data_IF_745127577220
#
_entry.id   IF_745127577220
#
_cell.length_a   1.000
_cell.length_b   1.000
_cell.length_c   1.000
_cell.angle_alpha   90.00
_cell.angle_beta   90.00
_cell.angle_gamma   90.00
#
_symmetry.space_group_name_H-M   'P 1'
#
loop_
_entity.id
_entity.type
_entity.pdbx_description
1 polymer ?
#
# COMPACT_ATOMS: atom_id res chain seq x y z
N UNK A 1 15.85 21.63 0.23
CA UNK A 1 16.57 19.99 1.17
C UNK A 1 16.39 18.82 0.18
N UNK A 2 16.94 17.63 0.22
CA UNK A 2 16.37 16.12 -0.31
C UNK A 2 15.27 15.74 -0.07
N UNK A 3 13.97 15.48 -0.83
CA UNK A 3 13.19 14.74 0.18
C UNK A 3 13.27 13.62 -0.62
N UNK A 4 12.90 12.31 0.57
CA UNK A 4 12.78 10.99 0.74
C UNK A 4 11.90 10.59 -0.12
N UNK A 5 11.72 10.01 -1.24
CA UNK A 5 11.19 9.63 -2.36
C UNK A 5 10.83 8.22 -2.54
N UNK A 6 10.04 7.06 -2.24
CA UNK A 6 9.68 6.06 -1.91
C UNK A 6 9.56 4.84 -3.30
N UNK A 7 9.43 5.99 -4.29
CA UNK A 7 9.63 5.33 -5.83
C UNK A 7 10.31 5.63 -7.21
N UNK A 8 11.15 5.00 -7.69
CA UNK A 8 11.62 5.96 -8.96
C UNK A 8 10.75 6.58 -9.81
N UNK A 9 9.73 6.78 -9.70
CA UNK A 9 8.44 6.88 -10.73
C UNK A 9 8.49 8.44 -10.00
N UNK A 10 8.46 9.62 -10.83
CA UNK A 10 7.69 10.51 -10.16
C UNK A 10 7.05 11.38 -11.81
N UNK A 11 6.10 11.96 -11.55
CA UNK A 11 5.37 13.13 -12.66
C UNK A 11 5.27 14.76 -11.77
N UNK A 12 4.87 15.47 -12.89
CA UNK A 12 4.32 16.52 -12.70
C UNK A 12 2.92 16.63 -12.01
N UNK A 13 2.75 17.43 -11.38
CA UNK A 13 0.82 17.69 -10.65
C UNK A 13 0.60 18.10 -11.84
N UNK A 14 1.19 18.74 -13.17
CA UNK A 14 1.10 19.40 -14.04
C UNK A 14 0.92 17.98 -15.49
N UNK A 15 1.32 17.37 -15.19
CA UNK A 15 1.37 16.20 -15.96
C UNK A 15 0.45 15.01 -15.91
N UNK A 16 0.14 14.72 -14.88
CA UNK A 16 -1.05 14.36 -14.07
C UNK A 16 -2.13 15.01 -14.15
N UNK A 17 -2.54 16.23 -13.94
CA UNK A 17 -3.89 17.06 -14.83
C UNK A 17 -4.34 17.24 -16.10
N UNK A 18 -3.11 16.94 -16.86
CA UNK A 18 -2.96 16.93 -18.41
C UNK A 18 -3.32 16.08 -19.23
N UNK A 19 -2.62 14.61 -18.82
CA UNK A 19 -3.26 12.86 -18.72
C UNK A 19 -3.13 12.13 -17.41
N UNK A 20 -4.15 12.19 -16.70
CA UNK A 20 -3.65 11.04 -15.42
C UNK A 20 -3.60 9.57 -15.86
N UNK A 21 -4.52 8.82 -17.02
CA UNK A 21 -3.69 7.28 -17.21
C UNK A 21 -2.82 7.76 -18.08
N UNK A 22 -2.01 8.69 -18.52
CA UNK A 22 -0.69 7.93 -19.13
C UNK A 22 0.15 8.14 -17.87
N UNK A 23 -0.53 9.30 -16.90
CA UNK A 23 1.01 9.21 -16.25
C UNK A 23 0.54 7.87 -14.81
N UNK A 24 -0.47 7.72 -14.78
CA UNK A 24 -0.63 5.77 -14.35
C UNK A 24 0.20 4.75 -14.86
N UNK A 25 -0.59 4.72 -16.09
CA UNK A 25 0.38 3.62 -16.32
C UNK A 25 1.95 3.43 -16.94
N UNK A 26 2.48 5.11 -17.28
CA UNK A 26 3.77 4.79 -16.44
C UNK A 26 4.48 4.45 -15.62
N UNK A 27 3.61 4.24 -14.35
CA UNK A 27 4.27 3.51 -13.16
C UNK A 27 4.30 2.28 -13.53
N UNK A 28 3.56 1.37 -14.55
CA UNK A 28 3.83 0.02 -14.78
C UNK A 28 3.44 -0.99 -13.11
N UNK A 29 2.23 -0.37 -12.85
CA UNK A 29 1.64 -1.02 -11.51
C UNK A 29 1.94 -0.21 -9.78
N UNK A 30 3.45 0.29 -9.66
CA UNK A 30 4.38 1.26 -9.16
C UNK A 30 3.50 2.43 -8.57
N UNK A 31 3.66 2.76 -7.54
CA UNK A 31 3.30 4.05 -6.81
C UNK A 31 4.34 4.78 -7.65
N UNK A 32 3.94 6.54 -7.84
CA UNK A 32 4.47 7.32 -8.74
C UNK A 32 4.20 8.27 -7.76
N UNK A 33 5.41 8.65 -7.51
CA UNK A 33 5.44 10.32 -6.60
C UNK A 33 5.08 11.60 -7.62
N UNK A 34 4.12 12.41 -7.22
CA UNK A 34 3.25 13.65 -8.04
C UNK A 34 3.97 14.62 -7.39
N UNK A 35 4.97 15.41 -7.83
CA UNK A 35 5.69 16.52 -7.75
C UNK A 35 4.93 18.22 -7.80
N UNK A 36 4.62 18.88 -6.90
CA UNK A 36 4.34 19.82 -7.08
C UNK A 36 5.54 21.03 -6.62
N UNK A 37 5.84 22.06 -8.00
CA UNK A 37 7.45 22.88 -7.78
C UNK A 37 8.33 22.02 -7.15
N UNK A 38 8.58 20.80 -7.64
CA UNK A 38 9.36 19.94 -7.37
C UNK A 38 9.64 19.34 -5.74
N UNK A 39 8.48 19.45 -5.06
CA UNK A 39 8.51 19.40 -4.03
C UNK A 39 7.57 17.98 -3.93
N UNK A 40 7.73 16.53 -3.60
CA UNK A 40 6.77 15.96 -3.16
C UNK A 40 5.81 16.03 -2.95
N UNK A 41 4.10 16.08 -3.34
CA UNK A 41 2.86 16.42 -2.80
C UNK A 41 1.77 15.70 -2.46
N UNK A 42 2.39 14.16 -2.94
CA UNK A 42 1.60 12.91 -2.81
C UNK A 42 2.20 11.55 -3.51
N UNK A 43 1.58 10.55 -3.59
CA UNK A 43 2.03 9.54 -3.95
C UNK A 43 0.29 8.96 -5.47
N UNK A 44 0.13 9.05 -6.22
CA UNK A 44 -0.16 8.22 -6.39
C UNK A 44 -0.15 6.75 -6.86
N UNK A 45 -0.94 5.63 -6.19
CA UNK A 45 -1.22 4.46 -6.21
C UNK A 45 -2.56 3.91 -7.33
N UNK A 46 -1.85 2.98 -7.82
CA UNK A 46 -2.37 2.24 -8.89
C UNK A 46 -3.27 1.07 -7.81
N UNK A 47 -4.75 1.23 -8.05
CA UNK A 47 -6.29 0.40 -7.39
C UNK A 47 -5.56 -1.10 -7.30
N UNK A 48 -4.90 -1.68 -7.75
CA UNK A 48 -4.39 -3.06 -7.97
C UNK A 48 -3.04 -2.84 -6.39
N UNK A 49 -2.01 -2.37 -6.69
CA UNK A 49 -1.03 -1.79 -5.87
C UNK A 49 -1.69 -1.63 -4.22
N UNK A 50 -2.68 -0.91 -4.21
CA UNK A 50 -3.65 -0.31 -3.56
C UNK A 50 -3.94 -1.43 -2.56
N UNK A 51 -4.89 -2.55 -3.22
CA UNK A 51 -5.51 -3.02 -2.70
C UNK A 51 -4.50 -4.39 -2.16
N UNK A 52 -3.61 -4.30 -2.53
CA UNK A 52 -2.42 -5.35 -2.24
C UNK A 52 -2.10 -4.65 -1.02
N UNK A 53 -2.06 -3.54 -1.15
CA UNK A 53 -1.43 -2.72 0.38
C UNK A 53 -1.80 -3.21 1.35
N UNK A 54 -3.22 -2.98 1.12
CA UNK A 54 -4.30 -3.45 2.13
C UNK A 54 -4.31 -4.68 2.79
N UNK A 55 -4.69 -5.86 1.57
CA UNK A 55 -3.96 -7.43 2.31
C UNK A 55 -2.68 -7.42 3.12
N UNK A 56 -1.97 -7.21 2.62
CA UNK A 56 -0.69 -6.72 3.41
C UNK A 56 -0.42 -6.27 5.01
N UNK A 57 -1.55 -5.06 5.02
CA UNK A 57 -1.77 -4.97 6.18
C UNK A 57 -2.60 -5.83 7.39
N UNK A 58 -3.56 -5.94 6.88
CA UNK A 58 -4.73 -7.23 7.47
C UNK A 58 -4.00 -8.22 7.77
N UNK A 59 -3.17 -9.24 7.18
CA UNK A 59 -2.02 -9.75 7.40
C UNK A 59 -1.13 -9.82 8.10
N UNK A 60 -0.87 -9.04 8.51
CA UNK A 60 0.36 -8.34 9.33
C UNK A 60 -0.48 -7.99 10.80
N UNK A 61 -1.70 -7.55 11.00
CA UNK A 61 -2.12 -7.51 11.88
C UNK A 61 -3.55 -9.09 12.47
N UNK A 62 -2.86 -9.98 11.76
CA UNK A 62 -3.91 -11.48 11.90
C UNK A 62 -2.32 -11.62 12.32
N UNK A 63 -1.39 -12.11 11.93
CA UNK A 63 0.40 -12.39 12.09
C UNK A 63 0.65 -12.26 13.66
N UNK A 64 0.18 -10.83 13.97
CA UNK A 64 0.31 -10.11 15.48
C UNK A 64 -0.71 -10.73 16.28
N UNK A 65 -2.02 -11.17 16.15
CA UNK A 65 -2.92 -12.05 16.88
C UNK A 65 -2.64 -13.33 17.49
N UNK A 66 -1.67 -13.92 15.78
CA UNK A 66 -1.34 -15.23 16.21
C UNK A 66 -0.33 -15.54 17.09
N UNK A 67 0.38 -14.43 16.78
CA UNK A 67 1.70 -14.73 17.95
C UNK A 67 1.56 -14.32 19.19
N UNK A 68 0.48 -13.55 19.33
CA UNK A 68 0.02 -13.03 20.70
C UNK A 68 -0.77 -14.11 21.46
N UNK A 69 -1.62 -15.06 20.35
CA UNK A 69 -2.31 -16.45 20.85
C UNK A 69 -1.43 -17.91 20.97
N UNK A 70 -0.08 -17.72 20.20
CA UNK A 70 0.20 -19.00 20.20
C UNK A 70 0.65 -19.74 21.25
N UNK A 71 0.94 -19.14 22.38
CA UNK A 71 1.10 -19.76 24.09
C UNK A 71 -0.06 -20.24 24.74
N UNK A 72 -0.74 -19.87 24.04
CA UNK A 72 -2.70 -20.02 24.80
C UNK A 72 -2.85 -21.58 25.10
N UNK A 73 -3.01 -22.20 26.17
CA UNK A 73 -3.53 -23.09 26.57
C UNK A 73 -5.18 -23.26 25.62
N UNK A 74 -4.62 -24.36 24.54
CA UNK A 74 -5.49 -25.04 23.46
C UNK A 74 -6.77 -25.62 24.26
N UNK A 75 -7.86 -25.54 23.81
CA UNK A 75 -9.12 -26.44 24.41
C UNK A 75 -9.61 -27.08 23.22
N UNK A 76 -9.55 -28.57 23.74
CA UNK A 76 -10.15 -29.70 22.50
C UNK A 76 -11.44 -29.22 22.41
N UNK A 77 -12.43 -28.86 21.20
CA UNK A 77 -13.97 -28.78 21.28
C UNK A 77 -14.12 -29.52 19.78
N UNK A 78 -15.12 -30.32 19.81
CA UNK A 78 -16.01 -30.82 18.57
C UNK A 78 -16.68 -29.90 18.01
N UNK A 79 -17.05 -29.97 16.54
CA UNK A 79 -17.78 -28.76 15.95
C UNK A 79 -19.51 -29.01 16.14
N UNK A 80 -20.04 -30.20 17.22
CA UNK A 80 -20.90 -30.25 17.79
C UNK A 80 -21.17 -29.51 19.09
N UNK A 81 -19.86 -29.22 19.42
CA UNK A 81 -19.77 -27.98 20.70
C UNK A 81 -19.60 -26.93 20.41
N UNK A 82 -19.69 -26.17 19.43
CA UNK A 82 -19.88 -24.50 19.41
C UNK A 82 -21.24 -24.56 19.20
#
# INVERSE_FOLDING_TARGET
MPYQVLTDIAASISELKANPMKVVASGNGMPIAVLNRNEPAFYCVPAQAYEALMELIDDAELLKLVKERMDEESVKVTLDDL
#
